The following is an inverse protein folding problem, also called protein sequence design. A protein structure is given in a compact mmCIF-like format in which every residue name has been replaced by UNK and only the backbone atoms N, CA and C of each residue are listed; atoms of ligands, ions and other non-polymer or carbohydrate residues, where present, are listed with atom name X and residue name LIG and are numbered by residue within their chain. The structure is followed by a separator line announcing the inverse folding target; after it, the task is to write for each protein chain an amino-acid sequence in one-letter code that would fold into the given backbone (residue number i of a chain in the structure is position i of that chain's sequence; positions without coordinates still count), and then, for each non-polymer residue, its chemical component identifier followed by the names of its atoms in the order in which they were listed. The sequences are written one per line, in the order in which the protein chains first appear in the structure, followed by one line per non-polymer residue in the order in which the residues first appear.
data_IF_504023121931
#
_entry.id   IF_504023121931
#
_cell.length_a   1.000
_cell.length_b   1.000
_cell.length_c   1.000
_cell.angle_alpha   90.00
_cell.angle_beta   90.00
_cell.angle_gamma   90.00
#
_symmetry.space_group_name_H-M   'P 1'
#
loop_
_entity.id
_entity.type
_entity.pdbx_description
1 polymer ?
#
# COMPACT_ATOMS: atom_id res chain seq x y z
N UNK A 1 -10.53 22.22 -1.24
CA UNK A 1 -12.17 21.67 -2.02
C UNK A 1 -12.38 20.23 -2.49
N UNK A 2 -12.64 19.76 -1.38
CA UNK A 2 -12.84 18.12 -0.92
C UNK A 2 -14.08 17.40 -1.25
N UNK A 3 -15.17 18.10 -1.69
CA UNK A 3 -16.41 17.89 -1.71
C UNK A 3 -16.94 17.16 -2.99
N UNK A 4 -15.98 17.54 -3.97
CA UNK A 4 -16.60 16.11 -5.52
C UNK A 4 -16.79 15.38 -5.24
N UNK A 5 -15.91 14.37 -4.72
CA UNK A 5 -15.44 13.08 -4.44
C UNK A 5 -17.19 11.96 -4.21
N UNK A 6 -17.50 12.49 -3.27
CA UNK A 6 -18.36 11.88 -2.74
C UNK A 6 -19.51 11.87 -3.98
N UNK A 7 -19.85 13.16 -4.67
CA UNK A 7 -20.96 13.18 -5.96
C UNK A 7 -20.29 11.69 -7.02
N UNK A 8 -19.06 11.94 -7.44
CA UNK A 8 -18.80 10.76 -8.28
C UNK A 8 -19.37 9.25 -7.92
N UNK A 9 -18.90 8.89 -6.17
CA UNK A 9 -19.10 7.90 -5.91
C UNK A 9 -21.28 7.57 -5.72
N UNK A 10 -22.23 8.65 -5.83
CA UNK A 10 -23.39 8.72 -5.82
C UNK A 10 -23.68 8.46 -7.30
N UNK A 11 -22.67 8.71 -8.44
CA UNK A 11 -22.97 8.41 -10.13
C UNK A 11 -22.98 7.09 -10.09
N UNK A 12 -21.87 6.26 -10.03
CA UNK A 12 -21.68 4.75 -9.74
C UNK A 12 -23.15 3.64 -9.57
N UNK A 13 -23.95 4.16 -8.75
CA UNK A 13 -25.13 3.63 -8.21
C UNK A 13 -26.36 4.32 -8.80
N UNK A 14 -26.36 5.06 -9.37
CA UNK A 14 -27.62 6.15 -10.03
C UNK A 14 -28.65 5.20 -10.99
N UNK A 15 -27.79 3.90 -11.77
CA UNK A 15 -28.94 3.19 -12.00
C UNK A 15 -29.29 2.44 -11.01
N UNK A 16 -29.15 1.82 -9.94
CA UNK A 16 -29.61 0.84 -9.44
C UNK A 16 -30.79 1.93 -8.19
N UNK A 17 -30.37 3.10 -8.06
CA UNK A 17 -31.41 4.23 -6.84
C UNK A 17 -32.91 4.45 -7.78
N UNK A 18 -33.06 3.76 -8.98
CA UNK A 18 -34.05 4.00 -10.24
C UNK A 18 -35.19 2.88 -9.18
N UNK A 19 -34.93 1.83 -9.32
CA UNK A 19 -35.38 0.67 -8.59
C UNK A 19 -36.10 0.78 -7.19
N UNK A 20 -34.98 1.59 -6.20
CA UNK A 20 -35.63 2.15 -5.06
C UNK A 20 -36.99 3.30 -4.76
N UNK A 21 -36.04 4.17 -5.50
CA UNK A 21 -37.64 5.16 -6.15
C UNK A 21 -38.78 4.61 -6.66
N UNK A 22 -38.97 3.45 -7.41
CA UNK A 22 -40.03 3.70 -8.00
C UNK A 22 -40.86 2.32 -6.67
N UNK A 23 -40.03 1.84 -5.91
CA UNK A 23 -40.33 1.11 -4.73
C UNK A 23 -41.17 1.81 -3.96
N UNK A 24 -40.49 3.01 -3.79
CA UNK A 24 -40.71 3.97 -2.29
C UNK A 24 -42.26 4.25 -3.05
N UNK A 25 -42.41 4.81 -4.43
CA UNK A 25 -43.18 5.78 -5.15
C UNK A 25 -44.52 4.39 -5.41
N UNK A 26 -44.65 3.25 -5.39
CA UNK A 26 -45.49 2.32 -4.85
C UNK A 26 -46.32 2.14 -4.11
N UNK A 27 -45.48 2.10 -2.89
CA UNK A 27 -45.35 2.34 -1.65
C UNK A 27 -46.30 3.42 -0.93
N UNK A 28 -46.08 4.53 -1.14
CA UNK A 28 -46.99 6.18 -1.03
C UNK A 28 -48.36 5.65 -2.25
N UNK A 29 -48.54 5.29 -3.08
CA UNK A 29 -49.48 4.89 -3.80
C UNK A 29 -50.44 3.89 -3.16
N UNK A 30 -49.84 3.12 -2.92
CA UNK A 30 -50.44 1.69 -1.63
C UNK A 30 -51.48 2.58 -0.59
N UNK A 31 -50.55 3.44 0.11
CA UNK A 31 -50.59 3.91 1.03
C UNK A 31 -52.16 5.22 1.07
N UNK A 32 -51.59 6.15 -0.69
CA UNK A 32 -53.03 7.07 -0.62
C UNK A 32 -54.83 5.79 -1.28
N UNK A 33 -54.55 4.77 -1.52
CA UNK A 33 -55.25 4.01 -1.96
C UNK A 33 -56.13 3.65 -0.97
N UNK A 34 -55.21 3.90 0.54
CA UNK A 34 -56.36 3.02 1.87
C UNK A 34 -56.71 4.31 2.25
N UNK A 35 -56.07 5.76 2.38
CA UNK A 35 -56.71 6.88 2.76
C UNK A 35 -57.35 7.56 2.10
N UNK A 36 -58.09 7.71 0.82
CA UNK A 36 -59.11 8.36 0.27
C UNK A 36 -60.52 8.08 0.12
N UNK A 37 -60.89 6.95 0.93
CA UNK A 37 -62.22 6.58 1.34
C UNK A 37 -62.37 5.75 2.67
N UNK A 38 -63.21 5.82 3.64
CA UNK A 38 -63.10 5.23 4.65
C UNK A 38 -64.19 3.98 4.45
N UNK A 39 -65.13 3.75 3.19
CA UNK A 39 -65.98 2.47 2.84
C UNK A 39 -64.74 1.91 1.62
N UNK A 40 -63.85 1.02 2.51
CA UNK A 40 -62.76 0.69 0.99
C UNK A 40 -63.90 -0.66 0.17
N UNK A 41 -64.10 -0.69 -0.29
CA UNK A 41 -64.31 -1.98 -1.35
C UNK A 41 -63.40 -3.09 -1.69
N UNK A 42 -63.61 -4.52 -1.54
CA UNK A 42 -62.96 -5.51 -1.48
C UNK A 42 -61.73 -5.51 -2.48
N UNK A 43 -62.38 -4.70 -3.97
CA UNK A 43 -61.76 -4.79 -5.08
C UNK A 43 -60.16 -3.83 -4.50
N UNK A 44 -60.21 -2.61 -4.27
CA UNK A 44 -59.36 -1.96 -3.68
C UNK A 44 -58.30 -2.22 -2.98
N UNK A 45 -58.81 -2.92 -1.91
CA UNK A 45 -57.94 -3.20 -0.81
C UNK A 45 -57.02 -4.71 -1.61
N UNK A 46 -57.81 -5.22 -2.53
CA UNK A 46 -56.68 -6.20 -3.41
C UNK A 46 -55.58 -4.88 -4.22
N UNK A 47 -55.98 -4.30 -5.17
CA UNK A 47 -55.09 -3.03 -5.50
C UNK A 47 -53.98 -2.53 -4.59
N UNK A 48 -54.46 -2.08 -3.60
CA UNK A 48 -53.29 -1.71 -2.59
C UNK A 48 -52.16 -2.45 -2.15
N UNK A 49 -52.85 -4.33 -1.89
CA UNK A 49 -52.23 -4.91 -1.33
C UNK A 49 -50.70 -5.35 -2.26
N UNK A 50 -51.25 -5.52 -3.78
CA UNK A 50 -50.46 -5.96 -4.82
C UNK A 50 -49.23 -4.51 -5.17
N UNK A 51 -50.11 -3.31 -5.25
CA UNK A 51 -48.71 -2.54 -5.02
C UNK A 51 -47.82 -2.35 -3.79
N UNK A 52 -48.32 -2.56 -2.68
CA UNK A 52 -47.24 -2.83 -1.73
C UNK A 52 -46.54 -3.87 -1.88
N UNK A 53 -46.52 -5.12 -2.18
CA UNK A 53 -45.85 -6.08 -2.64
C UNK A 53 -44.76 -5.66 -3.37
N UNK A 54 -44.89 -5.42 -4.46
CA UNK A 54 -44.66 -4.86 -5.73
C UNK A 54 -43.51 -3.41 -5.28
N UNK A 55 -44.18 -2.72 -4.43
CA UNK A 55 -43.09 -1.61 -3.69
C UNK A 55 -41.90 -2.29 -2.93
N UNK A 56 -42.09 -3.09 -2.22
CA UNK A 56 -41.48 -3.69 -1.13
C UNK A 56 -40.21 -4.80 -2.20
N UNK A 57 -40.84 -5.27 -2.77
CA UNK A 57 -40.01 -6.16 -4.32
C UNK A 57 -38.65 -4.83 -4.59
N UNK A 58 -38.95 -3.97 -4.97
CA UNK A 58 -38.50 -3.03 -5.74
C UNK A 58 -37.28 -2.45 -4.83
N UNK A 59 -37.59 -2.37 -3.62
CA UNK A 59 -36.59 -1.99 -2.71
C UNK A 59 -35.77 -2.63 -2.12
N UNK A 60 -36.24 -4.50 -2.14
CA UNK A 60 -35.26 -5.09 -2.01
C UNK A 60 -34.07 -5.17 -3.13
N UNK A 61 -34.94 -5.33 -4.34
CA UNK A 61 -33.64 -5.40 -5.19
C UNK A 61 -32.39 -4.33 -5.45
N UNK A 62 -33.13 -3.29 -4.63
CA UNK A 62 -32.24 -1.68 -4.92
C UNK A 62 -31.11 -2.01 -3.79
N UNK A 63 -31.71 -2.74 -2.94
CA UNK A 63 -30.75 -2.79 -1.78
C UNK A 63 -29.75 -4.13 -2.23
N UNK A 64 -30.03 -5.10 -2.67
CA UNK A 64 -29.65 -6.51 -2.92
C UNK A 64 -28.66 -5.94 -4.00
N UNK A 65 -28.58 -4.85 -4.97
CA UNK A 65 -27.85 -4.72 -6.01
C UNK A 65 -26.66 -3.78 -5.63
N UNK A 66 -27.02 -2.73 -4.78
CA UNK A 66 -26.39 -1.90 -3.87
C UNK A 66 -25.33 -3.14 -3.27
N UNK A 67 -25.70 -3.73 -2.45
CA UNK A 67 -24.66 -4.78 -1.60
C UNK A 67 -24.04 -5.34 -2.84
N UNK A 68 -24.31 -6.26 -3.75
CA UNK A 68 -23.11 -6.68 -4.42
C UNK A 68 -22.12 -5.77 -5.07
N UNK A 69 -22.89 -4.82 -5.71
CA UNK A 69 -21.47 -3.81 -5.72
C UNK A 69 -20.71 -2.92 -4.77
N UNK A 70 -21.00 -2.85 -3.48
CA UNK A 70 -20.57 -2.45 -2.85
C UNK A 70 -19.42 -4.23 -1.91
N UNK A 71 -19.60 -5.42 -1.89
CA UNK A 71 -19.05 -5.96 -2.09
C UNK A 71 -18.04 -6.49 -2.88
N UNK A 72 -18.26 -5.90 -4.44
CA UNK A 72 -17.52 -6.09 -5.34
C UNK A 72 -16.59 -5.23 -5.48
N UNK A 73 -16.65 -4.01 -5.74
CA UNK A 73 -15.81 -2.53 -5.36
C UNK A 73 -15.05 -2.65 -3.99
N UNK A 74 -15.58 -3.49 -3.14
CA UNK A 74 -14.46 -3.42 -1.85
C UNK A 74 -13.39 -4.71 -2.32
N UNK A 75 -14.20 -5.55 -2.88
CA UNK A 75 -13.00 -7.52 -2.97
C UNK A 75 -11.84 -6.96 -4.07
N UNK A 76 -12.38 -5.82 -4.76
CA UNK A 76 -11.16 -5.69 -5.48
C UNK A 76 -10.41 -4.57 -4.97
N UNK A 77 -10.26 -4.31 -3.89
CA UNK A 77 -9.47 -3.47 -3.64
C UNK A 77 -8.59 -3.87 -1.41
N UNK A 78 -9.55 -5.21 -1.20
CA UNK A 78 -9.17 -5.20 0.00
C UNK A 78 -8.03 -6.97 -0.18
N UNK A 79 -6.79 -6.64 0.22
CA UNK A 79 -6.09 -7.50 0.39
C UNK A 79 -6.00 -9.10 1.44
N UNK A 80 -7.72 -8.95 1.83
CA UNK A 80 -7.81 -10.30 2.55
C UNK A 80 -9.67 -10.14 2.44
N UNK A 81 -10.17 -11.10 1.75
CA UNK A 81 -11.71 -11.20 1.98
C UNK A 81 -11.85 -11.53 4.17
N UNK A 82 -12.37 -10.65 4.99
CA UNK A 82 -12.39 -10.64 5.98
C UNK A 82 -13.35 -11.98 6.45
N UNK A 83 -13.29 -13.37 6.72
CA UNK A 83 -13.87 -14.14 7.12
C UNK A 83 -15.41 -14.28 7.71
N UNK A 84 -15.08 -13.27 8.52
CA UNK A 84 -16.09 -12.72 9.70
C UNK A 84 -15.78 -11.12 9.99
N UNK A 85 -17.06 -10.62 10.71
CA UNK A 85 -17.55 -9.04 10.80
C UNK A 85 -16.37 -8.56 11.98
N UNK A 86 -16.12 -9.79 13.15
CA UNK A 86 -15.13 -9.60 14.18
C UNK A 86 -13.98 -9.30 13.71
N UNK A 87 -13.24 -10.20 12.41
CA UNK A 87 -11.72 -9.60 11.93
C UNK A 87 -11.79 -8.05 11.37
N UNK A 88 -13.05 -7.51 10.94
CA UNK A 88 -13.08 -6.05 10.35
C UNK A 88 -12.46 -5.14 11.75
N UNK A 89 -13.61 -5.91 12.78
CA UNK A 89 -13.52 -4.73 13.78
C UNK A 89 -12.20 -4.64 14.66
N UNK A 90 -11.98 -5.77 14.09
CA UNK A 90 -10.22 -6.05 14.97
C UNK A 90 -9.01 -5.52 14.02
N UNK A 91 -9.13 -5.54 12.91
CA UNK A 91 -8.08 -4.77 12.47
C UNK A 91 -8.34 -3.26 11.96
N UNK A 92 -9.26 -2.39 12.59
CA UNK A 92 -10.21 -1.31 12.44
C UNK A 92 -9.44 -1.11 14.13
N UNK A 93 -9.44 -1.64 14.83
CA UNK A 93 -9.30 -1.09 16.24
C UNK A 93 -7.65 -1.32 16.32
N UNK A 94 -7.09 -2.56 15.85
CA UNK A 94 -5.50 -2.15 15.72
C UNK A 94 -4.77 -1.15 15.05
N UNK A 95 -5.10 -1.01 13.84
CA UNK A 95 -4.86 0.34 13.16
C UNK A 95 -5.07 1.64 13.76
N UNK A 96 -5.92 1.53 14.60
CA UNK A 96 -6.70 2.99 15.48
C UNK A 96 -5.34 2.93 16.71
N UNK A 97 -4.98 1.85 17.03
CA UNK A 97 -4.01 1.91 18.63
C UNK A 97 -2.42 2.50 18.19
N UNK A 98 -2.37 1.67 16.78
CA UNK A 98 -1.21 1.67 16.05
C UNK A 98 -1.09 3.39 15.39
N UNK A 99 -1.77 4.13 15.02
CA UNK A 99 -1.53 5.09 14.54
C UNK A 99 -1.27 6.38 15.88
N UNK A 100 -1.58 5.74 17.14
CA UNK A 100 -1.69 6.80 18.71
C UNK A 100 -0.21 6.03 19.28
N UNK A 101 0.02 5.12 18.80
CA UNK A 101 1.89 4.92 18.88
C UNK A 101 2.72 5.52 19.28
N UNK A 102 4.18 5.25 19.51
CA UNK A 102 5.20 6.46 19.59
C UNK A 102 5.74 6.72 17.98
N UNK A 103 6.11 8.05 17.82
CA UNK A 103 6.91 8.12 16.56
C UNK A 103 8.52 7.72 16.56
N UNK A 104 8.42 7.16 15.51
CA UNK A 104 9.96 6.34 15.77
C UNK A 104 10.85 6.78 14.81
N UNK A 105 11.80 7.20 14.56
CA UNK A 105 13.13 7.16 13.14
C UNK A 105 13.90 6.04 13.58
N UNK A 106 14.13 5.04 12.49
CA UNK A 106 15.34 3.95 12.71
C UNK A 106 16.21 4.74 11.42
N UNK A 107 17.61 5.03 11.66
CA UNK A 107 18.51 5.36 10.57
C UNK A 107 19.37 4.33 10.82
N UNK A 108 19.32 3.82 9.67
CA UNK A 108 20.96 2.89 9.06
C UNK A 108 20.88 1.91 7.87
N UNK A 109 21.02 0.62 7.60
CA UNK A 109 20.65 -0.06 6.19
C UNK A 109 20.88 -1.77 6.10
N UNK A 110 20.60 -2.17 5.42
CA UNK A 110 20.97 -3.90 5.73
C UNK A 110 19.71 -4.15 6.19
N UNK A 111 20.07 -5.45 6.73
CA UNK A 111 19.27 -6.68 6.58
C UNK A 111 18.88 -6.49 8.47
N UNK A 112 19.82 -5.54 9.68
CA UNK A 112 19.18 -5.48 10.75
C UNK A 112 18.26 -4.52 10.52
N UNK A 113 18.23 -3.37 9.90
CA UNK A 113 17.32 -2.53 10.11
C UNK A 113 15.99 -3.06 9.51
N UNK A 114 15.85 -3.62 8.42
CA UNK A 114 14.56 -4.33 8.01
C UNK A 114 14.05 -5.08 8.97
N UNK A 115 14.80 -6.09 9.59
CA UNK A 115 14.27 -6.84 10.46
C UNK A 115 13.94 -6.24 11.89
N UNK A 116 14.52 -5.16 12.30
CA UNK A 116 13.90 -3.90 12.98
C UNK A 116 12.29 -3.50 12.85
N UNK A 117 12.80 -3.58 11.35
CA UNK A 117 11.56 -2.14 11.11
C UNK A 117 9.79 -3.61 10.79
N UNK A 118 10.49 -4.63 10.57
CA UNK A 118 9.02 -5.84 10.47
C UNK A 118 8.61 -6.07 12.01
N UNK A 119 9.53 -5.76 13.05
CA UNK A 119 8.77 -5.83 14.27
C UNK A 119 8.24 -4.34 15.17
N UNK A 120 8.71 -3.44 14.38
CA UNK A 120 7.91 -2.42 15.02
C UNK A 120 6.92 -2.30 14.14
N UNK A 121 6.47 -2.14 13.23
CA UNK A 121 5.31 -1.92 12.75
C UNK A 121 4.24 -2.49 13.73
N UNK A 122 4.42 -3.71 14.00
CA UNK A 122 3.46 -4.38 14.90
C UNK A 122 2.96 -4.04 16.12
N UNK A 123 3.78 -2.37 16.91
CA UNK A 123 3.57 -1.44 17.73
C UNK A 123 3.38 -0.39 17.39
N UNK A 124 3.79 0.40 15.80
CA UNK A 124 3.56 1.31 16.09
C UNK A 124 3.45 1.66 13.86
N UNK A 125 2.66 2.67 13.79
CA UNK A 125 2.54 2.88 12.66
C UNK A 125 2.92 4.13 12.56
N UNK A 126 3.67 5.06 12.85
CA UNK A 126 4.17 6.46 12.87
C UNK A 126 5.96 5.84 13.03
N UNK A 127 6.11 5.17 11.97
CA UNK A 127 7.52 4.90 11.43
C UNK A 127 8.15 5.91 10.17
N UNK A 128 9.50 5.78 10.74
CA UNK A 128 10.23 6.77 9.52
C UNK A 128 11.29 6.35 9.22
N UNK A 129 12.05 5.69 8.41
CA UNK A 129 13.17 4.81 7.97
C UNK A 129 14.04 5.53 7.29
N UNK A 130 15.27 6.20 7.68
CA UNK A 130 16.26 7.07 7.06
C UNK A 130 17.38 5.60 6.52
N UNK A 131 17.64 5.53 5.16
CA UNK A 131 18.27 4.51 4.63
C UNK A 131 19.30 5.03 4.18
N UNK A 132 20.59 4.10 3.99
CA UNK A 132 21.96 4.41 2.98
C UNK A 132 21.67 4.39 2.24
N UNK A 133 22.18 5.16 1.30
CA UNK A 133 22.52 4.87 0.05
C UNK A 133 23.66 4.59 -1.16
N UNK A 134 24.76 4.30 0.09
CA UNK A 134 26.27 4.43 0.31
C UNK A 134 26.83 3.26 -0.89
N UNK A 135 25.89 2.24 -0.91
CA UNK A 135 26.23 0.70 -1.08
C UNK A 135 26.96 0.51 -2.66
N UNK A 136 27.78 0.24 -2.57
CA UNK A 136 28.29 -0.11 -4.59
C UNK A 136 28.71 -1.37 -5.05
N UNK A 137 27.87 -2.37 -3.85
CA UNK A 137 27.61 -3.96 -4.17
C UNK A 137 26.93 -5.10 -4.34
N UNK A 138 27.14 -5.89 -5.46
CA UNK A 138 25.96 -7.03 -5.81
C UNK A 138 24.91 -6.16 -6.62
N UNK A 139 23.69 -6.57 -6.87
CA UNK A 139 23.20 -6.61 -8.13
C UNK A 139 22.36 -4.95 -8.02
N UNK A 140 23.01 -4.14 -7.18
CA UNK A 140 22.43 -2.74 -6.45
C UNK A 140 23.56 -2.13 -7.20
N UNK A 141 24.85 -2.58 -6.76
CA UNK A 141 25.94 -1.58 -7.21
C UNK A 141 26.07 -1.83 -9.40
N UNK A 142 25.02 -3.01 -9.56
CA UNK A 142 25.68 -3.05 -11.03
C UNK A 142 24.21 -2.01 -11.89
N UNK A 143 23.12 -2.03 -10.84
CA UNK A 143 21.97 -0.91 -11.19
C UNK A 143 22.48 0.36 -11.22
N UNK A 144 23.68 1.19 -10.30
CA UNK A 144 23.98 2.02 -9.41
C UNK A 144 24.59 2.40 -10.98
N UNK A 145 25.76 1.76 -11.05
CA UNK A 145 26.67 1.93 -12.58
C UNK A 145 25.75 2.24 -13.68
N UNK A 146 25.20 0.94 -14.15
CA UNK A 146 24.81 0.68 -15.27
C UNK A 146 23.61 2.22 -15.63
N UNK A 147 22.90 2.32 -14.86
CA UNK A 147 21.82 2.98 -14.84
C UNK A 147 21.64 4.64 -14.09
N UNK A 148 22.92 5.17 -13.38
CA UNK A 148 22.91 6.10 -12.88
C UNK A 148 22.34 6.39 -11.60
N UNK A 149 21.25 5.32 -11.20
CA UNK A 149 20.50 5.64 -10.16
C UNK A 149 21.10 5.20 -8.48
N UNK A 150 20.56 5.93 -7.77
CA UNK A 150 21.05 5.18 -5.94
C UNK A 150 21.09 3.97 -6.06
N UNK A 151 21.83 3.29 -5.15
CA UNK A 151 21.61 1.75 -4.66
C UNK A 151 20.31 1.59 -4.34
N UNK A 152 19.29 0.94 -5.18
CA UNK A 152 18.45 0.28 -4.06
C UNK A 152 17.69 -0.58 -3.29
N UNK A 153 18.72 -1.36 -3.33
CA UNK A 153 18.85 -2.38 -2.41
C UNK A 153 18.37 -2.56 -1.16
N UNK A 154 18.96 -1.60 -0.15
CA UNK A 154 18.46 -0.92 1.14
C UNK A 154 17.65 -0.56 1.17
N UNK A 155 17.24 0.07 0.66
CA UNK A 155 15.48 0.57 0.34
C UNK A 155 14.67 -0.46 -0.02
N UNK A 156 14.84 -1.14 -0.93
CA UNK A 156 14.06 -2.41 -0.85
C UNK A 156 13.96 -3.40 0.09
N UNK A 157 14.79 -3.58 0.66
CA UNK A 157 14.37 -4.64 1.78
C UNK A 157 13.78 -3.85 2.66
N UNK A 158 13.88 -2.52 3.54
CA UNK A 158 12.72 -1.88 4.30
C UNK A 158 11.39 -2.09 3.67
N UNK A 159 11.47 -1.31 2.35
CA UNK A 159 10.19 -1.57 1.75
C UNK A 159 9.26 -2.91 2.11
N UNK A 160 9.87 -3.57 1.93
CA UNK A 160 9.34 -5.12 2.16
C UNK A 160 9.18 -5.17 3.57
N UNK A 161 10.46 -4.74 4.41
CA UNK A 161 9.88 -4.62 5.58
C UNK A 161 8.73 -4.60 5.99
N UNK A 162 8.09 -3.23 5.97
CA UNK A 162 7.14 -2.33 6.34
C UNK A 162 5.57 -2.85 5.48
N UNK A 163 6.15 -3.23 4.09
CA UNK A 163 4.77 -3.75 3.40
C UNK A 163 3.81 -4.52 3.91
N UNK A 164 2.49 -4.06 3.95
CA UNK A 164 1.22 -4.98 4.29
C UNK A 164 0.92 -5.49 2.53
N UNK A 165 1.71 -6.51 2.11
CA UNK A 165 1.42 -7.03 0.98
C UNK A 165 0.89 -8.63 1.05
N UNK A 166 0.34 -9.00 -0.19
CA UNK A 166 0.34 -10.58 -0.16
C UNK A 166 1.58 -11.74 0.23
N UNK A 167 1.67 -12.35 0.09
CA UNK A 167 2.51 -13.20 0.43
C UNK A 167 3.57 -13.79 -0.87
N UNK A 168 2.33 -13.54 -2.12
CA UNK A 168 3.06 -13.41 -3.52
C UNK A 168 3.98 -12.34 -4.42
N UNK A 169 3.29 -11.25 -3.36
CA UNK A 169 3.97 -10.32 -4.07
C UNK A 169 5.50 -9.75 -2.92
N UNK A 170 5.39 -10.16 -1.88
CA UNK A 170 6.62 -10.42 -1.71
C UNK A 170 7.11 -11.74 -1.82
N UNK A 171 7.03 -12.71 -2.58
CA UNK A 171 7.74 -13.10 -3.25
C UNK A 171 8.34 -12.89 -4.42
N UNK A 172 7.13 -12.22 -4.99
CA UNK A 172 8.04 -11.56 -6.43
C UNK A 172 8.82 -10.37 -6.47
N UNK A 173 8.69 -9.62 -5.40
CA UNK A 173 9.82 -8.41 -5.15
C UNK A 173 11.21 -9.30 -4.36
N UNK A 174 11.29 -9.74 -3.70
CA UNK A 174 12.28 -11.07 -3.35
C UNK A 174 12.93 -11.51 -3.93
N UNK A 175 12.17 -11.77 -5.64
CA UNK A 175 12.91 -12.45 -6.54
C UNK A 175 14.26 -12.42 -7.23
N UNK A 176 14.52 -13.33 -7.56
CA UNK A 176 16.23 -13.44 -7.95
C UNK A 176 16.38 -14.01 -9.31
N UNK A 177 16.51 -13.08 -10.26
CA UNK A 177 16.65 -14.05 -11.36
C UNK A 177 18.18 -14.83 -11.46
N UNK A 178 17.50 -16.40 -12.07
CA UNK A 178 18.87 -17.18 -11.67
C UNK A 178 19.71 -17.14 -13.11
N UNK A 179 18.68 -17.12 -13.98
CA UNK A 179 19.38 -17.28 -15.75
C UNK A 179 19.27 -15.96 -16.66
N UNK A 180 19.33 -15.75 -17.81
CA UNK A 180 19.49 -14.87 -18.49
C UNK A 180 20.57 -13.74 -18.43
N UNK A 181 19.98 -12.55 -19.09
CA UNK A 181 20.74 -11.42 -19.27
C UNK A 181 20.34 -10.52 -17.99
N UNK A 182 19.54 -10.54 -17.25
CA UNK A 182 19.03 -10.39 -15.73
C UNK A 182 19.56 -11.34 -14.74
N UNK A 183 20.28 -12.54 -15.08
CA UNK A 183 21.31 -13.11 -13.68
C UNK A 183 21.83 -12.19 -12.60
N UNK A 184 21.10 -12.55 -11.18
CA UNK A 184 21.52 -11.97 -10.85
C UNK A 184 20.83 -10.43 -9.81
N UNK A 185 20.27 -10.50 -10.38
CA UNK A 185 19.53 -9.15 -10.53
C UNK A 185 18.02 -9.19 -9.66
N UNK A 186 17.65 -8.76 -8.90
CA UNK A 186 16.43 -8.77 -7.69
C UNK A 186 15.25 -8.02 -8.56
N UNK A 187 14.38 -8.66 -8.90
CA UNK A 187 12.90 -7.84 -9.40
C UNK A 187 12.97 -6.69 -8.91
N UNK A 188 12.68 -6.15 -7.18
CA UNK A 188 11.88 -5.51 -6.58
C UNK A 188 13.39 -4.39 -7.05
N UNK A 189 14.94 -4.53 -7.06
CA UNK A 189 15.42 -3.18 -7.54
C UNK A 189 15.01 -2.72 -8.69
N UNK A 190 14.71 -3.61 -9.97
CA UNK A 190 14.25 -3.48 -11.29
C UNK A 190 13.22 -2.60 -10.81
N UNK A 191 12.16 -3.19 -10.32
CA UNK A 191 10.79 -2.27 -9.79
C UNK A 191 11.22 -0.57 -9.49
N UNK A 192 12.14 -0.56 -8.40
CA UNK A 192 12.52 0.55 -8.05
C UNK A 192 13.50 1.65 -9.20
N UNK A 193 14.12 0.98 -9.69
CA UNK A 193 15.24 1.64 -10.85
C UNK A 193 13.40 2.21 -11.95
N UNK A 194 12.93 1.76 -12.72
CA UNK A 194 11.82 1.55 -12.81
C UNK A 194 10.50 3.24 -12.55
N UNK A 195 10.66 2.94 -11.32
CA UNK A 195 9.76 3.75 -10.51
C UNK A 195 10.77 5.41 -10.51
N UNK A 196 11.95 5.11 -10.27
CA UNK A 196 13.23 6.20 -10.38
C UNK A 196 12.94 7.18 -11.91
N UNK A 197 12.80 6.45 -13.06
CA UNK A 197 12.53 6.43 -14.02
C UNK A 197 11.92 7.25 -14.79
N UNK A 198 10.62 7.39 -13.72
CA UNK A 198 9.29 7.73 -14.17
C UNK A 198 8.64 8.71 -13.01
N UNK A 199 9.87 9.27 -12.48
CA UNK A 199 9.55 10.35 -11.10
C UNK A 199 10.67 11.10 -11.24
N UNK A 200 10.15 12.74 -10.78
CA UNK A 200 11.33 13.56 -10.60
C UNK A 200 12.17 13.30 -9.66
N UNK A 201 12.72 12.59 -8.94
CA UNK A 201 13.66 12.43 -8.01
C UNK A 201 13.80 11.05 -7.03
N UNK A 202 14.87 10.40 -6.87
CA UNK A 202 14.91 9.50 -6.03
C UNK A 202 13.72 9.19 -5.01
N UNK A 203 13.47 10.21 -4.30
CA UNK A 203 12.70 10.46 -3.07
C UNK A 203 11.17 10.14 -2.92
N UNK A 204 10.92 10.98 -4.83
CA UNK A 204 9.88 10.41 -5.05
C UNK A 204 9.37 9.14 -5.92
N UNK A 205 10.14 8.30 -6.08
CA UNK A 205 10.16 7.06 -6.71
C UNK A 205 9.83 6.19 -5.56
N UNK A 206 10.66 6.42 -4.45
CA UNK A 206 10.58 5.48 -2.78
C UNK A 206 9.26 5.76 -2.26
N UNK A 207 8.73 7.00 -2.49
CA UNK A 207 7.60 7.22 -1.72
C UNK A 207 6.73 6.53 -3.15
N UNK A 208 6.23 6.68 -4.07
CA UNK A 208 5.39 6.12 -4.90
C UNK A 208 5.47 4.46 -4.89
N UNK A 209 6.82 4.02 -4.75
CA UNK A 209 6.87 2.39 -4.56
C UNK A 209 6.41 1.93 -3.56
N UNK A 210 6.58 3.04 -2.43
CA UNK A 210 5.97 2.77 -0.70
C UNK A 210 4.27 2.77 -0.88
N UNK A 211 3.43 3.89 -1.77
CA UNK A 211 2.06 3.93 -2.28
C UNK A 211 1.77 2.82 -2.43
N UNK A 212 2.79 2.32 -3.80
CA UNK A 212 1.88 0.84 -4.27
C UNK A 212 1.69 -0.33 -3.51
N UNK A 213 3.17 -0.36 -2.65
CA UNK A 213 3.27 -1.75 -1.59
C UNK A 213 2.47 -1.22 -0.34
N UNK A 214 1.67 -0.29 -0.28
CA UNK A 214 1.03 -0.03 1.06
C UNK A 214 1.57 -0.20 2.31
N UNK A 215 3.03 0.66 2.26
CA UNK A 215 3.74 0.23 3.88
C UNK A 215 3.56 1.13 4.91
N UNK A 216 3.35 0.43 5.99
CA UNK A 216 3.28 0.86 7.31
C UNK A 216 4.37 1.98 7.71
N UNK A 217 4.32 3.29 7.11
CA UNK A 217 5.54 4.39 7.70
C UNK A 217 5.84 4.79 6.23
N UNK A 218 6.83 5.28 6.83
CA UNK A 218 7.79 6.30 5.53
C UNK A 218 9.39 5.99 5.20
N UNK A 219 9.58 5.64 4.34
CA UNK A 219 11.06 5.82 4.20
C UNK A 219 11.56 6.77 3.14
N UNK A 220 12.82 7.24 3.56
CA UNK A 220 13.92 7.96 3.13
C UNK A 220 15.47 7.70 2.66
N UNK A 221 15.81 8.03 1.39
CA UNK A 221 16.95 7.65 1.82
C UNK A 221 17.98 8.69 2.21
N UNK A 222 19.15 9.00 2.65
CA UNK A 222 19.79 9.65 3.44
C UNK A 222 20.07 11.17 2.97
N UNK A 223 20.39 10.48 1.26
CA UNK A 223 20.22 11.67 0.51
C UNK A 223 20.26 11.66 -1.29
N UNK A 224 19.85 12.29 -1.67
CA UNK A 224 19.23 11.98 -3.35
C UNK A 224 20.62 12.23 -4.43
N UNK A 225 21.73 12.62 -3.05
CA UNK A 225 22.97 12.71 -4.11
C UNK A 225 23.77 11.52 -4.31
N UNK A 226 24.55 11.30 -5.24
CA UNK A 226 25.43 9.48 -5.41
C UNK A 226 26.79 9.39 -4.77
N UNK A 227 26.41 8.80 -3.45
CA UNK A 227 27.53 8.73 -2.68
C UNK A 227 28.66 7.75 -2.66
N UNK A 228 29.74 8.23 -2.24
CA UNK A 228 30.25 6.81 -1.85
C UNK A 228 31.11 6.61 -0.41
N UNK A 229 31.06 5.41 -0.01
CA UNK A 229 31.35 5.81 1.46
C UNK A 229 33.24 6.02 0.80
N UNK A 230 33.59 6.44 1.72
CA UNK A 230 35.46 5.87 2.14
C UNK A 230 35.75 5.79 3.27
N UNK A 231 36.63 5.12 3.61
CA UNK A 231 37.40 4.82 4.80
C UNK A 231 38.67 5.27 5.21
N UNK A 232 39.15 5.74 5.82
CA UNK A 232 40.96 6.25 6.04
C UNK A 232 41.06 4.89 7.37
N UNK A 233 42.21 4.50 7.09
CA UNK A 233 42.78 3.18 8.22
C UNK A 233 43.50 3.94 8.49
N UNK A 234 44.19 3.39 10.08
CA UNK A 234 45.36 4.08 11.02
C UNK A 234 46.41 4.50 9.94
N UNK A 235 46.82 3.84 8.96
CA UNK A 235 48.43 3.75 8.52
C UNK A 235 48.14 4.97 7.30
N UNK A 236 46.66 5.97 7.29
CA UNK A 236 46.60 6.80 6.32
C UNK A 236 46.30 6.27 5.39
N UNK A 237 45.85 5.14 4.54
CA UNK A 237 45.41 4.37 3.48
C UNK A 237 44.10 5.17 3.45
N UNK A 238 43.52 4.98 2.18
CA UNK A 238 42.16 5.56 1.73
C UNK A 238 41.40 4.34 0.66
N UNK A 239 40.23 3.88 1.31
CA UNK A 239 39.85 2.85 0.49
C UNK A 239 38.25 3.67 -0.01
N UNK A 240 37.97 3.44 -0.90
CA UNK A 240 36.58 3.98 -1.57
C UNK A 240 35.64 3.00 -1.78
N UNK A 241 34.53 2.85 -1.38
CA UNK A 241 33.15 1.67 -2.14
C UNK A 241 33.07 1.00 -0.77
N UNK A 242 31.83 1.13 -0.42
CA UNK A 242 31.27 0.22 0.87
C UNK A 242 31.79 -1.16 0.61
N UNK A 243 31.63 -1.88 -0.56
CA UNK A 243 32.27 -3.25 -0.70
C UNK A 243 33.49 -3.34 -0.73
N UNK A 244 34.62 -2.37 -0.89
CA UNK A 244 35.75 -2.64 -0.81
C UNK A 244 36.21 -2.45 0.49
N UNK A 245 35.96 -1.88 1.63
CA UNK A 245 36.10 -1.30 3.04
C UNK A 245 35.42 -2.60 3.30
N UNK A 246 34.34 -3.35 2.83
CA UNK A 246 33.86 -4.72 4.11
C UNK A 246 34.82 -5.65 3.37
N UNK A 247 35.83 -5.81 2.18
CA UNK A 247 36.70 -6.63 2.21
C UNK A 247 37.67 -5.92 2.65
N UNK A 248 38.39 -4.94 2.82
CA UNK A 248 39.72 -4.37 2.60
C UNK A 248 41.09 -5.62 3.67
N UNK A 249 40.36 -5.85 4.24
CA UNK A 249 41.82 -6.56 5.41
C UNK A 249 41.74 -7.89 4.30
N UNK A 250 41.51 -8.48 3.09
CA UNK A 250 42.12 -9.51 2.91
C UNK A 250 42.84 -9.21 1.65
N UNK A 251 42.75 -7.54 1.46
CA UNK A 251 44.01 -6.82 0.10
C UNK A 251 44.97 -6.25 0.93
N UNK A 252 44.46 -5.35 1.95
CA UNK A 252 45.10 -4.18 2.99
C UNK A 252 44.64 -4.43 4.62
N UNK A 253 44.92 -5.05 5.60
CA UNK A 253 44.80 -5.69 6.99
C UNK A 253 45.05 -4.36 7.75
N UNK A 254 44.15 -3.72 7.91
CA UNK A 254 44.59 -2.39 9.07
C UNK A 254 43.32 -1.81 9.96
N UNK A 255 43.32 -0.91 10.59
CA UNK A 255 41.63 -1.19 11.33
C UNK A 255 41.41 0.48 10.98
N UNK A 256 40.28 0.42 10.16
CA UNK A 256 39.58 1.92 10.14
C UNK A 256 39.44 2.71 11.06
N UNK A 257 40.38 3.70 10.71
CA UNK A 257 40.44 5.06 11.87
C UNK A 257 39.33 5.81 11.75
N UNK A 258 38.49 6.05 10.54
CA UNK A 258 37.48 7.02 10.50
C UNK A 258 36.41 6.60 8.97
N UNK A 259 35.48 7.29 8.59
CA UNK A 259 34.91 7.26 7.61
C UNK A 259 34.41 8.16 7.16
N UNK A 260 34.01 8.89 6.24
CA UNK A 260 33.89 9.88 5.62
C UNK A 260 32.93 9.07 4.02
N UNK A 261 32.47 10.41 2.98
CA UNK A 261 31.72 10.46 1.99
C UNK A 261 32.38 11.42 1.04
#
# INVERSE_FOLDING_TARGET
MRSLKWFQIGLRFKKWLISGVLGIFLLIASLVVLLVNVDISPLRWGISLILAVLGIYGIFICFRKIFIKFVHVYSNGIIKKPSNVSEIRDIIYKRKILSTGPRVVTIGGGTGTSTLLRGLKEYTSNITAIVTVADDGGGSGVLRNDLGILPPGDIRNCMLALAETEPVLEKLLAYRFTEGSLKGQCFGNLFLAAMNGISDSFEQAVKYMGDVLAITGRIYPVTEDNIFLVAELEDGTQIRGESRIGSHNTTHPGKIKQVML
#
